data_IF_777890441527
#
_entry.id   IF_777890441527
#
_cell.length_a   1.000
_cell.length_b   1.000
_cell.length_c   1.000
_cell.angle_alpha   90.00
_cell.angle_beta   90.00
_cell.angle_gamma   90.00
#
_symmetry.space_group_name_H-M   'P 1'
#
loop_
_entity.id
_entity.type
_entity.pdbx_description
1 polymer ?
#
# COMPACT_ATOMS: atom_id res chain seq x y z
N UNK A 1 -45.24 -23.88 46.57
CA UNK A 1 -44.80 -23.90 44.54
C UNK A 1 -43.31 -24.02 44.70
N UNK A 2 -42.50 -23.74 45.88
CA UNK A 2 -40.93 -23.90 45.95
C UNK A 2 -40.45 -25.68 46.26
N UNK A 3 -41.53 -26.07 46.65
CA UNK A 3 -41.52 -27.49 47.64
C UNK A 3 -41.16 -29.15 46.94
N UNK A 4 -42.55 -28.31 45.67
CA UNK A 4 -42.22 -29.37 44.27
C UNK A 4 -41.05 -29.69 43.76
N UNK A 5 -40.37 -28.40 43.63
CA UNK A 5 -39.13 -28.55 43.00
C UNK A 5 -37.97 -29.38 43.28
N UNK A 6 -37.86 -29.56 44.43
CA UNK A 6 -36.91 -29.91 45.58
C UNK A 6 -37.02 -31.65 45.49
N UNK A 7 -38.40 -31.82 45.31
CA UNK A 7 -39.18 -33.51 45.19
C UNK A 7 -38.60 -34.37 44.12
N UNK A 8 -37.91 -33.68 43.14
CA UNK A 8 -37.40 -34.48 42.10
C UNK A 8 -36.17 -34.72 41.56
N UNK A 9 -35.15 -34.28 42.39
CA UNK A 9 -33.95 -34.42 42.60
C UNK A 9 -33.33 -36.00 42.79
N UNK A 10 -32.72 -36.02 42.24
CA UNK A 10 -32.13 -37.94 42.60
C UNK A 10 -30.65 -37.39 43.28
N UNK A 11 -30.78 -38.52 44.00
CA UNK A 11 -29.43 -38.49 45.37
C UNK A 11 -28.33 -37.71 44.66
N UNK A 12 -28.03 -38.27 43.21
CA UNK A 12 -26.80 -37.79 42.72
C UNK A 12 -26.43 -35.95 42.44
N UNK A 13 -27.95 -35.31 42.39
CA UNK A 13 -28.08 -33.94 41.88
C UNK A 13 -27.91 -33.28 43.37
N UNK A 14 -28.60 -33.79 44.06
CA UNK A 14 -28.56 -33.23 45.97
C UNK A 14 -27.13 -33.28 46.24
N UNK A 15 -26.24 -34.36 46.22
CA UNK A 15 -25.17 -34.50 46.41
C UNK A 15 -24.05 -33.19 46.26
N UNK A 16 -24.26 -33.22 44.40
CA UNK A 16 -23.17 -32.34 43.78
C UNK A 16 -23.92 -30.81 44.13
N UNK A 17 -25.04 -30.67 44.83
CA UNK A 17 -25.63 -29.22 44.97
C UNK A 17 -25.12 -28.69 46.42
N UNK A 18 -25.24 -30.07 47.33
CA UNK A 18 -24.44 -30.18 48.43
C UNK A 18 -23.06 -29.58 48.31
N UNK A 19 -22.16 -30.26 48.04
CA UNK A 19 -20.32 -29.96 46.91
C UNK A 19 -20.55 -28.51 46.61
N UNK A 20 -21.42 -28.00 45.66
CA UNK A 20 -21.51 -26.62 45.21
C UNK A 20 -21.69 -25.54 46.18
N UNK A 21 -22.60 -25.90 47.17
CA UNK A 21 -22.91 -24.86 48.39
C UNK A 21 -21.65 -24.93 49.41
N UNK A 22 -21.20 -26.05 49.69
CA UNK A 22 -20.22 -26.50 50.65
C UNK A 22 -19.15 -25.44 49.61
N UNK A 23 -18.74 -25.59 48.60
CA UNK A 23 -17.55 -25.02 48.13
C UNK A 23 -18.36 -23.40 48.31
N UNK A 24 -18.98 -23.30 47.49
CA UNK A 24 -18.86 -21.25 47.66
C UNK A 24 -19.33 -20.95 49.02
N UNK A 25 -19.57 -21.71 50.02
CA UNK A 25 -19.25 -21.42 51.54
C UNK A 25 -17.52 -21.38 51.98
N UNK A 26 -17.06 -21.88 51.32
CA UNK A 26 -15.69 -22.08 51.46
C UNK A 26 -15.09 -20.82 50.61
N UNK A 27 -15.73 -20.73 49.46
CA UNK A 27 -14.96 -19.37 48.91
C UNK A 27 -15.74 -18.08 49.01
N UNK A 28 -16.56 -17.89 49.96
CA UNK A 28 -17.53 -16.51 50.28
C UNK A 28 -16.81 -15.51 50.65
N UNK A 29 -15.32 -15.42 50.85
CA UNK A 29 -14.78 -14.28 51.51
C UNK A 29 -14.27 -14.35 49.80
N UNK A 30 -13.69 -14.76 49.13
CA UNK A 30 -12.96 -14.72 48.09
C UNK A 30 -14.30 -14.09 46.71
N UNK A 31 -15.23 -14.64 47.42
CA UNK A 31 -16.64 -14.12 45.96
C UNK A 31 -17.34 -13.21 46.62
N UNK A 32 -16.82 -12.48 48.26
CA UNK A 32 -17.28 -11.13 48.42
C UNK A 32 -16.17 -9.79 48.17
N UNK A 33 -14.62 -10.83 48.09
CA UNK A 33 -13.89 -9.47 47.32
C UNK A 33 -14.07 -9.26 45.92
N UNK A 34 -14.64 -10.37 45.15
CA UNK A 34 -14.32 -10.34 43.93
C UNK A 34 -15.37 -9.75 43.63
N UNK A 35 -16.65 -9.77 44.22
CA UNK A 35 -18.22 -8.97 43.67
C UNK A 35 -17.77 -7.57 44.35
N UNK A 36 -17.10 -7.26 45.58
CA UNK A 36 -16.61 -5.96 45.49
C UNK A 36 -15.80 -4.87 44.21
N UNK A 37 -14.51 -5.53 43.64
CA UNK A 37 -13.87 -5.68 42.89
C UNK A 37 -14.35 -5.48 41.57
N UNK A 38 -14.88 -6.24 41.05
CA UNK A 38 -15.69 -6.76 39.73
C UNK A 38 -16.24 -5.57 38.89
N UNK A 39 -16.84 -4.49 39.78
CA UNK A 39 -17.34 -3.24 38.90
C UNK A 39 -16.40 -2.55 38.64
N UNK A 40 -15.62 -2.10 39.57
CA UNK A 40 -14.21 -1.70 39.14
C UNK A 40 -13.59 -2.14 37.80
N UNK A 41 -13.08 -3.37 38.31
CA UNK A 41 -12.56 -3.93 37.09
C UNK A 41 -13.49 -4.09 35.37
N UNK A 42 -14.45 -4.16 35.78
CA UNK A 42 -15.36 -4.02 34.40
C UNK A 42 -15.41 -2.57 33.68
N UNK A 43 -15.47 -1.52 34.30
CA UNK A 43 -15.13 -0.55 34.55
C UNK A 43 -14.01 0.07 33.26
N UNK A 44 -12.89 -0.40 34.45
CA UNK A 44 -11.28 0.10 33.99
C UNK A 44 -11.02 -0.76 32.54
N UNK A 45 -11.78 -2.34 32.63
CA UNK A 45 -11.46 -2.75 31.24
C UNK A 45 -12.15 -2.13 30.36
N UNK A 46 -13.69 -1.45 30.74
CA UNK A 46 -14.38 -1.50 29.48
C UNK A 46 -13.69 0.05 29.00
N UNK A 47 -13.48 0.84 29.81
CA UNK A 47 -12.70 2.22 29.27
C UNK A 47 -11.50 1.82 28.84
N UNK A 48 -10.61 0.85 29.15
CA UNK A 48 -9.46 0.50 28.23
C UNK A 48 -10.17 0.04 26.85
N UNK A 49 -10.85 -0.77 26.91
CA UNK A 49 -11.10 -1.28 25.34
C UNK A 49 -11.43 0.05 24.68
N UNK A 50 -12.32 1.02 24.94
CA UNK A 50 -13.21 1.77 24.38
C UNK A 50 -12.15 2.86 23.84
N UNK A 51 -11.15 3.28 24.68
CA UNK A 51 -9.56 4.01 24.53
C UNK A 51 -8.95 3.03 23.29
N UNK A 52 -8.90 2.00 23.15
CA UNK A 52 -8.40 1.42 21.93
C UNK A 52 -9.16 1.37 20.83
N UNK A 53 -10.34 1.30 21.27
CA UNK A 53 -11.01 1.24 19.74
C UNK A 53 -11.40 2.47 19.26
N UNK A 54 -11.03 3.74 19.79
CA UNK A 54 -10.73 5.17 19.37
C UNK A 54 -9.61 5.43 18.63
N UNK A 55 -8.49 4.87 19.53
CA UNK A 55 -6.89 4.54 18.81
C UNK A 55 -7.01 3.81 17.23
N UNK A 56 -7.71 2.63 17.45
CA UNK A 56 -7.90 1.87 15.87
C UNK A 56 -9.14 2.97 14.86
N UNK A 57 -9.61 3.41 15.01
CA UNK A 57 -10.54 4.15 14.59
C UNK A 57 -9.63 5.44 14.10
N UNK A 58 -9.08 6.12 14.62
CA UNK A 58 -8.17 7.50 14.60
C UNK A 58 -7.19 6.63 13.11
N UNK A 59 -6.51 5.42 13.28
CA UNK A 59 -5.57 5.19 12.81
C UNK A 59 -6.43 5.01 11.51
N UNK A 60 -7.38 4.13 11.15
CA UNK A 60 -7.68 3.92 9.98
C UNK A 60 -8.46 5.34 9.63
N UNK A 61 -8.82 6.46 9.90
CA UNK A 61 -8.80 7.77 9.30
C UNK A 61 -7.38 8.38 8.78
N UNK A 62 -6.22 7.87 9.67
CA UNK A 62 -4.67 8.33 8.72
C UNK A 62 -4.65 7.72 7.57
N UNK A 63 -5.15 6.46 7.47
CA UNK A 63 -4.96 5.49 6.19
C UNK A 63 -5.50 6.22 5.15
N UNK A 64 -7.19 6.36 5.50
CA UNK A 64 -7.92 6.26 4.15
C UNK A 64 -8.43 8.16 4.04
N UNK A 65 -7.87 8.61 5.17
CA UNK A 65 -8.04 10.82 5.43
C UNK A 65 -10.07 10.78 5.10
N UNK A 66 -9.72 11.69 5.66
CA UNK A 66 -11.22 12.94 5.39
C UNK A 66 -10.77 13.94 4.09
N UNK A 67 -12.00 14.38 4.31
CA UNK A 67 -11.86 15.84 3.42
C UNK A 67 -10.89 17.04 3.80
N UNK A 68 -10.21 17.15 5.16
CA UNK A 68 -9.39 18.11 5.38
C UNK A 68 -7.81 17.53 6.09
N UNK A 69 -7.71 16.33 6.07
CA UNK A 69 -6.83 15.57 6.63
C UNK A 69 -5.91 14.64 5.54
N UNK A 70 -4.72 14.99 5.35
CA UNK A 70 -3.39 14.36 4.11
C UNK A 70 -3.79 12.52 4.87
N UNK A 71 -3.85 11.55 3.75
CA UNK A 71 -3.94 10.63 4.36
C UNK A 71 -3.06 9.24 3.12
N UNK A 72 -2.78 8.57 3.69
CA UNK A 72 -1.63 7.82 3.28
C UNK A 72 -2.35 7.35 1.75
N UNK A 73 -3.60 7.01 1.61
CA UNK A 73 -4.21 6.24 0.65
C UNK A 73 -3.46 8.24 -0.65
N UNK A 74 -4.17 9.06 -0.12
CA UNK A 74 -4.12 10.03 -0.65
C UNK A 74 -2.70 10.59 -1.08
N UNK A 75 -1.75 10.55 -0.35
CA UNK A 75 -0.34 10.72 -0.63
C UNK A 75 -0.09 9.72 -1.65
N UNK A 76 -0.71 8.65 -2.38
CA UNK A 76 -0.41 7.73 -3.16
C UNK A 76 -0.88 7.88 -4.27
N UNK A 77 -2.01 8.51 -4.32
CA UNK A 77 -2.68 8.93 -5.60
C UNK A 77 -1.87 10.03 -5.43
N UNK A 78 -1.89 11.06 -5.33
CA UNK A 78 -0.67 12.29 -5.75
C UNK A 78 0.78 11.98 -6.46
N UNK A 79 1.14 10.73 -5.68
CA UNK A 79 2.59 10.41 -6.22
C UNK A 79 2.49 9.77 -7.44
N UNK A 80 0.84 8.84 -7.71
CA UNK A 80 1.16 8.32 -8.85
C UNK A 80 0.53 9.09 -10.08
N UNK A 81 0.09 10.11 -9.51
CA UNK A 81 -0.65 11.33 -10.60
C UNK A 81 0.69 11.90 -11.22
N UNK A 82 1.32 12.05 -10.23
CA UNK A 82 2.91 13.09 -10.78
C UNK A 82 3.75 11.85 -11.54
N UNK A 83 3.35 10.77 -11.39
CA UNK A 83 4.61 9.60 -12.22
C UNK A 83 3.35 9.99 -13.29
N UNK A 84 2.54 9.63 -13.54
CA UNK A 84 1.75 9.53 -14.84
C UNK A 84 1.92 11.05 -15.88
N UNK A 85 2.54 12.13 -14.93
CA UNK A 85 2.54 13.32 -15.78
C UNK A 85 4.17 13.78 -16.24
N UNK A 86 4.88 12.99 -15.31
CA UNK A 86 6.46 12.57 -15.50
C UNK A 86 6.64 11.67 -16.69
N UNK A 87 5.70 10.92 -17.07
CA UNK A 87 6.02 9.79 -18.33
C UNK A 87 5.11 10.03 -19.27
N UNK A 88 4.02 11.59 -19.43
CA UNK A 88 3.72 12.34 -20.32
C UNK A 88 5.40 12.99 -20.89
N UNK A 89 5.83 13.64 -19.84
CA UNK A 89 7.15 14.57 -20.20
C UNK A 89 8.13 13.66 -20.78
N UNK A 90 8.75 12.67 -20.28
CA UNK A 90 9.73 11.79 -21.03
C UNK A 90 8.92 11.15 -22.15
N UNK A 91 7.86 10.70 -22.31
CA UNK A 91 7.25 10.70 -23.88
C UNK A 91 7.83 11.74 -24.88
N UNK A 92 7.19 13.08 -24.19
CA UNK A 92 7.70 14.17 -25.22
C UNK A 92 8.74 14.17 -25.96
N UNK A 93 10.03 14.01 -24.31
CA UNK A 93 11.43 14.02 -24.85
C UNK A 93 11.77 13.33 -25.80
N UNK A 94 11.60 11.86 -25.43
CA UNK A 94 11.34 11.01 -26.48
C UNK A 94 11.40 11.26 -27.94
N UNK A 95 10.23 11.43 -27.99
CA UNK A 95 9.92 12.06 -29.57
C UNK A 95 11.13 12.83 -30.08
N UNK A 96 11.39 14.06 -28.91
CA UNK A 96 12.11 14.70 -29.78
C UNK A 96 13.36 14.59 -30.09
N UNK A 97 14.11 13.33 -29.03
CA UNK A 97 15.35 12.68 -29.49
C UNK A 97 15.23 12.08 -30.98
N UNK A 98 14.15 11.13 -30.90
CA UNK A 98 14.04 10.06 -31.69
C UNK A 98 13.96 11.25 -33.27
N UNK A 99 13.35 12.06 -33.32
CA UNK A 99 12.92 13.33 -34.67
C UNK A 99 14.39 14.11 -34.77
N UNK A 100 15.38 14.28 -33.97
CA UNK A 100 16.50 14.74 -33.96
C UNK A 100 17.98 13.81 -34.30
N UNK A 101 17.66 12.64 -33.94
CA UNK A 101 18.24 11.30 -34.05
C UNK A 101 18.19 11.19 -35.97
N UNK A 102 17.03 11.50 -36.18
CA UNK A 102 16.38 11.25 -37.89
C UNK A 102 17.02 12.02 -38.37
N UNK A 103 17.21 13.42 -37.66
CA UNK A 103 17.39 14.98 -38.83
C UNK A 103 18.89 14.45 -38.96
N UNK A 104 19.47 14.28 -37.85
CA UNK A 104 21.28 13.80 -38.15
C UNK A 104 21.25 13.26 -39.15
N UNK A 105 20.62 11.84 -39.31
CA UNK A 105 20.67 10.77 -40.05
C UNK A 105 20.73 11.28 -41.70
N UNK A 106 19.82 11.94 -41.94
CA UNK A 106 19.70 12.61 -42.77
C UNK A 106 20.46 13.71 -43.84
N UNK A 107 21.75 14.17 -42.73
CA UNK A 107 22.56 14.50 -43.50
C UNK A 107 23.66 13.77 -43.58
N UNK A 108 24.09 14.08 -45.37
CA UNK A 108 24.66 12.82 -45.37
C UNK A 108 25.59 13.86 -46.61
N UNK A 109 27.22 13.91 -46.86
CA UNK A 109 28.18 14.43 -47.41
C UNK A 109 28.84 13.41 -48.40
N UNK A 110 28.91 13.76 -49.62
CA UNK A 110 29.57 12.76 -50.55
C UNK A 110 31.31 12.82 -50.39
N UNK A 111 31.32 11.52 -50.46
CA UNK A 111 32.70 11.55 -50.34
C UNK A 111 33.17 11.05 -51.49
N UNK A 112 34.52 11.34 -51.78
CA UNK A 112 35.40 11.01 -52.95
C UNK A 112 36.51 10.23 -52.90
N UNK A 113 37.01 9.01 -53.79
CA UNK A 113 38.31 8.11 -53.09
C UNK A 113 38.77 8.06 -54.76
N UNK A 114 39.75 8.29 -55.04
CA UNK A 114 40.53 8.20 -56.14
C UNK A 114 41.07 6.89 -56.39
N UNK A 115 40.81 5.81 -57.42
CA UNK A 115 41.12 4.65 -57.65
C UNK A 115 42.51 5.02 -58.41
N UNK A 116 43.38 4.51 -58.24
CA UNK A 116 44.79 4.00 -58.98
C UNK A 116 45.25 2.67 -59.52
N UNK A 117 45.27 3.26 -60.71
CA UNK A 117 46.20 1.69 -61.90
C UNK A 117 47.81 2.43 -61.78
N UNK A 118 48.34 1.43 -61.94
CA UNK A 118 49.79 0.70 -62.37
C UNK A 118 50.08 0.96 -63.87
N UNK A 119 50.65 1.61 -64.47
CA UNK A 119 50.74 2.26 -65.89
C UNK A 119 52.35 2.20 -65.95
N UNK A 120 53.37 1.33 -66.29
CA UNK A 120 54.59 1.45 -66.58
C UNK A 120 55.60 2.24 -65.76
N UNK A 121 54.92 1.50 -63.76
CA UNK A 121 55.71 1.64 -62.72
C UNK A 121 54.96 3.40 -62.03
N UNK A 122 54.29 3.88 -63.20
CA UNK A 122 53.64 5.14 -62.50
C UNK A 122 52.18 4.79 -62.17
N UNK A 123 51.84 5.51 -61.29
CA UNK A 123 50.42 5.51 -60.30
C UNK A 123 49.42 6.68 -60.98
N UNK A 124 48.66 5.84 -62.02
CA UNK A 124 47.89 6.92 -62.88
C UNK A 124 46.36 7.01 -61.92
N UNK A 125 45.43 8.05 -61.80
CA UNK A 125 44.06 7.55 -61.21
C UNK A 125 43.62 6.59 -62.16
N UNK A 126 42.91 6.00 -62.43
CA UNK A 126 41.73 5.38 -63.31
C UNK A 126 40.45 5.63 -62.85
N UNK A 127 39.80 6.36 -61.76
CA UNK A 127 38.66 6.66 -61.32
C UNK A 127 38.70 7.71 -59.88
N UNK A 128 37.55 7.49 -59.77
CA UNK A 128 36.47 8.32 -58.98
C UNK A 128 36.12 7.46 -58.05
N UNK A 129 36.18 6.69 -57.00
CA UNK A 129 34.51 6.29 -56.45
C UNK A 129 34.05 7.68 -55.43
N UNK A 130 32.33 7.88 -55.74
CA UNK A 130 31.90 8.60 -55.15
C UNK A 130 31.30 7.97 -53.95
N UNK A 131 31.36 8.17 -53.11
CA UNK A 131 30.60 7.62 -51.52
C UNK A 131 29.61 8.59 -51.18
N UNK A 132 29.35 7.63 -50.38
CA UNK A 132 27.81 9.00 -49.48
C UNK A 132 28.38 8.51 -47.84
N UNK A 133 28.96 9.73 -46.95
CA UNK A 133 29.14 9.19 -45.99
C UNK A 133 28.21 10.42 -44.88
N UNK A 134 27.38 9.56 -43.52
CA UNK A 134 26.40 10.23 -42.76
C UNK A 134 27.92 10.73 -41.69
N UNK A 135 27.60 12.37 -41.32
CA UNK A 135 29.19 13.05 -40.55
C UNK A 135 28.21 12.81 -39.01
N UNK A 136 26.87 12.56 -39.19
CA UNK A 136 26.49 12.14 -37.73
C UNK A 136 25.96 11.13 -37.19
N UNK A 137 26.30 10.14 -38.34
CA UNK A 137 25.50 8.51 -37.68
C UNK A 137 25.89 8.21 -36.22
N UNK A 138 27.04 8.21 -35.65
CA UNK A 138 27.10 8.01 -34.20
C UNK A 138 26.58 9.03 -33.20
N UNK A 139 26.21 10.42 -33.80
CA UNK A 139 25.43 10.86 -32.94
C UNK A 139 23.46 10.78 -32.87
N UNK A 140 23.19 10.15 -34.18
CA UNK A 140 22.00 9.97 -34.41
C UNK A 140 21.69 8.76 -33.79
N UNK A 141 22.34 7.59 -33.86
CA UNK A 141 22.72 6.20 -33.31
C UNK A 141 22.23 6.42 -31.67
N UNK A 142 23.27 7.47 -31.14
CA UNK A 142 22.92 7.82 -29.41
C UNK A 142 21.63 8.16 -29.11
N UNK A 143 21.24 9.23 -30.10
CA UNK A 143 19.93 9.80 -30.00
C UNK A 143 18.89 9.15 -30.01
N UNK A 144 19.06 8.10 -30.97
CA UNK A 144 17.86 6.83 -30.87
C UNK A 144 17.97 6.20 -29.80
N UNK A 145 19.28 5.82 -29.41
CA UNK A 145 19.53 4.88 -27.85
C UNK A 145 19.13 5.53 -26.79
N UNK A 146 18.97 6.68 -26.68
CA UNK A 146 18.46 8.09 -25.89
C UNK A 146 17.10 8.15 -25.20
N UNK A 147 16.24 7.70 -26.91
CA UNK A 147 14.65 8.15 -26.98
C UNK A 147 14.32 6.19 -26.11
N UNK A 148 15.39 5.15 -26.88
CA UNK A 148 14.67 4.17 -26.33
C UNK A 148 14.74 3.63 -25.06
N UNK A 149 15.85 4.59 -24.59
CA UNK A 149 16.06 4.36 -22.97
C UNK A 149 14.80 5.46 -22.36
N UNK A 150 14.57 6.64 -22.64
CA UNK A 150 13.30 7.02 -22.21
C UNK A 150 12.06 6.26 -22.26
N UNK A 151 11.85 5.58 -23.74
CA UNK A 151 10.58 4.83 -23.58
C UNK A 151 10.50 3.88 -22.51
N UNK A 152 11.61 2.66 -22.42
CA UNK A 152 11.70 2.43 -21.02
C UNK A 152 11.58 2.58 -19.91
N UNK A 153 12.30 3.82 -19.44
CA UNK A 153 11.93 4.62 -18.27
C UNK A 153 10.37 4.86 -17.78
N UNK A 154 10.01 5.33 -18.79
CA UNK A 154 8.41 5.86 -19.06
C UNK A 154 7.47 4.47 -18.97
N UNK A 155 7.52 3.61 -19.27
CA UNK A 155 7.09 2.00 -19.21
C UNK A 155 7.14 1.84 -17.45
N UNK A 156 8.45 1.61 -17.11
CA UNK A 156 8.67 1.62 -15.74
C UNK A 156 7.81 2.19 -14.70
N UNK A 157 8.06 3.71 -15.04
CA UNK A 157 6.77 4.73 -14.13
C UNK A 157 5.97 4.65 -14.18
N UNK A 158 4.96 3.74 -15.72
CA UNK A 158 3.55 3.65 -15.92
C UNK A 158 3.31 2.23 -14.67
N UNK A 159 4.25 1.52 -14.15
CA UNK A 159 4.03 0.12 -13.50
C UNK A 159 4.39 0.76 -11.66
N UNK A 160 4.69 1.61 -11.54
CA UNK A 160 4.98 1.98 -9.92
C UNK A 160 3.84 2.71 -9.75
N UNK A 161 3.21 3.78 -10.84
CA UNK A 161 2.10 4.79 -10.66
C UNK A 161 0.91 3.35 -10.68
N UNK A 162 0.95 2.44 -11.31
CA UNK A 162 -0.04 1.79 -11.07
C UNK A 162 0.07 0.91 -9.58
N UNK A 163 1.19 0.39 -9.15
CA UNK A 163 1.26 -0.09 -8.15
C UNK A 163 1.06 0.97 -6.91
N UNK A 164 1.32 2.09 -6.70
CA UNK A 164 1.12 3.02 -6.10
C UNK A 164 -0.60 3.65 -6.07
N UNK A 165 -1.71 3.28 -6.87
CA UNK A 165 -2.55 2.87 -6.71
C UNK A 165 -3.46 1.65 -6.70
N UNK A 166 -2.78 1.13 -6.34
CA UNK A 166 -3.14 -0.43 -5.64
C UNK A 166 -2.54 -0.36 -4.14
N UNK A 167 -1.54 -0.08 -3.93
CA UNK A 167 -1.38 0.55 -2.69
C UNK A 167 -2.57 1.23 -2.00
N UNK A 168 -2.97 2.42 -2.78
CA UNK A 168 -4.09 3.16 -2.23
C UNK A 168 -5.56 2.49 -2.28
N UNK A 169 -5.39 1.42 -2.64
CA UNK A 169 -6.42 0.51 -2.30
C UNK A 169 -6.51 -0.12 -1.35
N UNK A 170 -5.69 -0.89 -1.40
CA UNK A 170 -5.21 -1.44 -0.14
C UNK A 170 -5.47 -0.86 1.69
N UNK A 171 -4.69 0.26 1.59
CA UNK A 171 -4.90 1.37 2.92
C UNK A 171 -5.79 1.48 2.81
N UNK A 172 -7.01 1.95 1.61
CA UNK A 172 -8.54 2.06 2.00
C UNK A 172 -9.30 0.52 2.37
N UNK A 173 -9.58 0.02 1.95
CA UNK A 173 -9.60 -1.54 3.05
C UNK A 173 -9.03 -1.87 4.05
N UNK A 174 -7.68 -1.70 4.51
CA UNK A 174 -6.95 -1.92 5.62
C UNK A 174 -8.00 -0.33 7.02
N UNK A 175 -8.27 0.64 5.97
CA UNK A 175 -8.72 1.78 6.96
C UNK A 175 -10.07 1.10 7.26
N UNK A 176 -10.93 0.22 6.32
CA UNK A 176 -12.19 0.39 6.52
C UNK A 176 -12.33 -0.79 7.83
N UNK A 177 -11.46 -2.19 7.41
CA UNK A 177 -11.35 -3.17 8.30
C UNK A 177 -11.09 -2.43 9.65
N UNK A 178 -10.09 -1.38 10.25
CA UNK A 178 -9.43 -0.54 11.18
C UNK A 178 -10.97 -0.15 12.10
N UNK A 179 -11.75 0.57 11.13
CA UNK A 179 -12.58 1.37 11.64
C UNK A 179 -13.75 0.52 12.09
N UNK A 180 -13.64 -0.33 11.38
CA UNK A 180 -15.10 -1.62 12.33
C UNK A 180 -14.53 -2.07 13.19
N UNK A 181 -13.52 -2.95 12.95
CA UNK A 181 -12.89 -3.16 14.70
C UNK A 181 -12.72 -1.88 15.55
N UNK A 182 -12.78 -0.79 15.44
CA UNK A 182 -12.70 0.33 16.68
C UNK A 182 -13.63 0.15 16.82
N UNK A 183 -14.70 0.56 16.27
CA UNK A 183 -16.52 0.73 16.38
C UNK A 183 -16.86 -0.52 17.17
N UNK A 184 -16.88 -1.69 16.86
CA UNK A 184 -16.86 -2.79 17.88
C UNK A 184 -16.06 -3.15 19.11
N UNK A 185 -14.67 -2.29 19.32
CA UNK A 185 -14.18 -1.73 20.66
C UNK A 185 -15.03 -1.22 21.03
N UNK A 186 -15.08 0.00 20.63
CA UNK A 186 -15.98 0.89 21.22
C UNK A 186 -17.30 0.37 21.95
N UNK A 187 -18.00 -0.40 21.05
CA UNK A 187 -19.55 -0.95 21.05
C UNK A 187 -19.24 -1.63 22.65
N UNK A 188 -18.22 -2.63 22.94
CA UNK A 188 -17.58 -3.59 23.42
C UNK A 188 -17.07 -3.11 24.99
N UNK A 189 -16.61 -1.81 24.84
CA UNK A 189 -16.05 -1.47 26.15
C UNK A 189 -16.82 -1.02 26.76
N UNK A 190 -18.18 -0.24 26.24
CA UNK A 190 -19.52 0.59 26.61
C UNK A 190 -20.10 -0.34 27.36
N UNK A 191 -20.35 -1.66 26.69
CA UNK A 191 -20.94 -3.03 27.44
C UNK A 191 -20.10 -3.34 28.75
N UNK A 192 -19.12 -3.57 29.08
CA UNK A 192 -18.63 -3.69 29.75
C UNK A 192 -18.56 -2.91 31.01
N UNK A 193 -18.44 -1.24 30.61
CA UNK A 193 -18.67 -0.40 31.67
C UNK A 193 -20.44 -0.36 32.24
N UNK A 194 -20.65 -0.80 31.78
CA UNK A 194 -22.64 -0.59 31.49
C UNK A 194 -22.82 -1.82 32.91
N UNK A 195 -22.00 -2.75 32.67
CA UNK A 195 -22.38 -4.22 33.37
C UNK A 195 -21.37 -3.67 35.26
N UNK A 196 -20.49 -2.84 34.87
CA UNK A 196 -19.69 -2.24 36.33
C UNK A 196 -20.97 -1.55 37.01
N UNK A 197 -21.96 -1.09 36.27
CA UNK A 197 -22.66 0.04 37.00
C UNK A 197 -23.95 -0.26 37.87
N UNK A 198 -23.86 -2.32 37.90
CA UNK A 198 -24.80 -2.88 38.71
C UNK A 198 -25.09 -2.34 40.33
N UNK A 199 -23.91 -1.66 40.81
CA UNK A 199 -23.79 -1.55 42.04
C UNK A 199 -24.38 -0.30 42.57
N UNK A 200 -24.83 0.68 41.62
CA UNK A 200 -25.71 2.18 41.56
C UNK A 200 -27.07 1.72 42.54
#
# INVERSE_FOLDING_TARGET
MFEDIFGRLSGKDTQKMMEAVNWLWTHRDQLSDLVERLPTLLQETGESIESAGSSTVKAAGLLVGDKERPSARKLSDVAASALEECQDELAAAARILGKVGEELDAVRIPTMKATYMEVMGHRMVSGVDIGNQGIFDQAAVRLQDGSDRLEQINKALGTVAEQLRELGGMLTDTGSDLDRVGNQLQASGKRLRSLGDWKR
#
